data_IF_776241275035
#
_entry.id   IF_776241275035
#
_cell.length_a   1.000
_cell.length_b   1.000
_cell.length_c   1.000
_cell.angle_alpha   90.00
_cell.angle_beta   90.00
_cell.angle_gamma   90.00
#
_symmetry.space_group_name_H-M   'P 1'
#
loop_
_entity.id
_entity.type
_entity.pdbx_description
1 polymer ?
#
# COMPACT_ATOMS: atom_id res chain seq x y z
N UNK A 1 -157.70 15.66 17.47
CA UNK A 1 -157.28 14.71 17.34
C UNK A 1 -157.70 13.54 17.39
N UNK A 2 -158.10 12.58 16.49
CA UNK A 2 -158.71 10.90 16.11
C UNK A 2 -157.83 10.10 16.95
N UNK A 3 -158.71 9.21 17.98
CA UNK A 3 -157.29 8.15 18.63
C UNK A 3 -156.28 7.41 17.61
N UNK A 4 -157.11 7.07 16.35
CA UNK A 4 -156.16 6.81 15.58
C UNK A 4 -154.85 7.35 15.06
N UNK A 5 -155.13 8.72 15.19
CA UNK A 5 -154.24 9.58 14.61
C UNK A 5 -152.73 9.83 15.54
N UNK A 6 -153.50 9.59 17.13
CA UNK A 6 -152.51 9.43 18.19
C UNK A 6 -151.49 8.01 17.94
N UNK A 7 -152.36 7.22 17.38
CA UNK A 7 -151.83 5.64 17.40
C UNK A 7 -150.40 5.35 16.64
N UNK A 8 -151.05 6.16 15.45
CA UNK A 8 -150.33 6.44 14.49
C UNK A 8 -148.82 6.76 14.80
N UNK A 9 -148.97 7.91 15.49
CA UNK A 9 -147.70 9.11 15.88
C UNK A 9 -146.76 8.22 16.53
N UNK A 10 -147.69 7.06 17.68
CA UNK A 10 -146.53 6.61 18.42
C UNK A 10 -145.88 5.47 17.28
N UNK A 11 -146.98 5.35 17.24
CA UNK A 11 -145.77 3.73 16.22
C UNK A 11 -145.08 4.27 14.97
N UNK A 12 -145.31 5.51 14.37
CA UNK A 12 -144.02 6.36 14.21
C UNK A 12 -142.64 6.40 14.77
N UNK A 13 -143.36 6.81 15.95
CA UNK A 13 -142.24 7.10 17.24
C UNK A 13 -141.33 5.73 17.56
N UNK A 14 -141.93 5.26 18.08
CA UNK A 14 -141.69 3.89 18.06
C UNK A 14 -140.59 3.28 16.95
N UNK A 15 -141.33 3.30 15.59
CA UNK A 15 -140.30 3.28 14.83
C UNK A 15 -139.10 3.49 14.09
N UNK A 16 -139.48 4.83 14.49
CA UNK A 16 -138.00 6.18 14.54
C UNK A 16 -137.05 5.98 15.86
N UNK A 17 -137.67 5.69 16.59
CA UNK A 17 -136.75 5.00 17.92
C UNK A 17 -136.35 4.26 17.98
N UNK A 18 -136.19 3.34 17.52
CA UNK A 18 -136.08 1.78 17.31
C UNK A 18 -134.79 1.89 16.15
N UNK A 19 -135.34 2.57 15.39
CA UNK A 19 -133.99 3.01 13.55
C UNK A 19 -132.62 3.80 14.59
N UNK A 20 -133.05 4.86 15.02
CA UNK A 20 -132.08 5.65 16.21
C UNK A 20 -131.51 4.63 16.63
N UNK A 21 -131.67 3.49 17.17
CA UNK A 21 -131.33 2.71 18.36
C UNK A 21 -130.27 1.87 17.93
N UNK A 22 -130.97 1.44 16.45
CA UNK A 22 -129.84 0.42 15.69
C UNK A 22 -128.42 0.79 15.19
N UNK A 23 -128.70 2.34 14.59
CA UNK A 23 -128.08 3.39 14.28
C UNK A 23 -126.84 3.36 15.08
N UNK A 24 -127.12 3.93 16.55
CA UNK A 24 -126.62 4.05 17.67
C UNK A 24 -125.62 3.37 17.80
N UNK A 25 -125.92 1.77 17.99
CA UNK A 25 -125.44 0.57 18.64
C UNK A 25 -124.55 0.34 17.08
N UNK A 26 -124.69 0.38 16.10
CA UNK A 26 -124.47 0.02 15.08
C UNK A 26 -122.36 1.05 15.12
N UNK A 27 -123.27 2.54 15.11
CA UNK A 27 -122.27 3.14 15.23
C UNK A 27 -121.26 2.81 16.45
N UNK A 28 -121.58 2.92 17.47
CA UNK A 28 -120.47 2.33 18.50
C UNK A 28 -119.72 0.94 18.41
N UNK A 29 -120.62 -0.04 17.52
CA UNK A 29 -119.61 -1.01 17.72
C UNK A 29 -118.98 -0.90 16.40
N UNK A 30 -118.92 0.00 15.22
CA UNK A 30 -117.90 0.42 14.71
C UNK A 30 -116.68 1.28 15.21
N UNK A 31 -117.13 2.36 16.11
CA UNK A 31 -116.30 3.40 16.77
C UNK A 31 -115.35 2.45 17.99
N UNK A 32 -115.91 1.37 18.16
CA UNK A 32 -114.99 0.36 19.19
C UNK A 32 -114.01 -0.76 18.45
N UNK A 33 -114.67 -1.03 17.27
CA UNK A 33 -113.99 -1.87 16.13
C UNK A 33 -112.11 -0.67 15.83
N UNK A 34 -112.86 0.33 15.14
CA UNK A 34 -111.53 1.32 14.73
C UNK A 34 -110.75 1.76 15.78
N UNK A 35 -111.38 1.92 17.12
CA UNK A 35 -110.32 1.68 18.57
C UNK A 35 -109.03 0.90 18.38
N UNK A 36 -110.18 -0.14 18.56
CA UNK A 36 -109.12 -1.70 18.72
C UNK A 36 -108.13 -1.88 17.77
N UNK A 37 -108.37 -1.67 16.21
CA UNK A 37 -107.71 -1.54 15.61
C UNK A 37 -106.22 -0.63 15.57
N UNK A 38 -106.75 0.99 15.74
CA UNK A 38 -105.95 1.69 15.93
C UNK A 38 -104.91 1.56 17.29
N UNK A 39 -105.56 0.65 18.62
CA UNK A 39 -104.84 0.49 19.75
C UNK A 39 -103.75 -0.20 19.53
N UNK A 40 -103.74 -1.30 18.06
CA UNK A 40 -102.94 -2.54 17.63
C UNK A 40 -102.07 -2.13 17.18
N UNK A 41 -101.87 -0.77 15.93
CA UNK A 41 -101.11 -0.30 15.49
C UNK A 41 -100.30 -0.20 15.88
N UNK A 42 -100.87 1.12 17.20
CA UNK A 42 -100.05 2.09 17.97
C UNK A 42 -99.40 1.22 18.29
N UNK A 43 -99.38 -0.24 19.14
CA UNK A 43 -98.83 -0.52 20.02
C UNK A 43 -97.67 -2.11 19.12
N UNK A 44 -98.08 -1.87 17.97
CA UNK A 44 -96.55 -2.41 17.01
C UNK A 44 -95.83 -1.30 16.66
N UNK A 45 -96.35 0.16 16.23
CA UNK A 45 -95.47 1.11 16.22
C UNK A 45 -94.30 1.61 17.03
N UNK A 46 -94.66 1.12 18.39
CA UNK A 46 -94.45 1.73 19.64
C UNK A 46 -93.38 0.30 19.88
N UNK A 47 -93.46 -0.77 19.39
CA UNK A 47 -92.25 -2.13 19.70
C UNK A 47 -91.25 -1.47 18.36
N UNK A 48 -91.67 -1.46 17.25
CA UNK A 48 -90.56 -0.82 16.04
C UNK A 48 -90.05 -0.29 16.55
N UNK A 49 -90.68 1.20 17.34
CA UNK A 49 -89.53 2.18 18.01
C UNK A 49 -88.58 1.87 18.74
N UNK A 50 -89.25 0.78 19.89
CA UNK A 50 -87.93 0.40 20.64
C UNK A 50 -86.94 -0.42 20.03
N UNK A 51 -87.51 -1.42 19.33
CA UNK A 51 -86.16 -1.95 18.30
C UNK A 51 -85.25 -0.97 17.56
N UNK A 52 -85.66 0.36 16.83
CA UNK A 52 -85.31 0.73 16.38
C UNK A 52 -83.76 1.76 17.09
N UNK A 53 -84.60 1.88 18.76
CA UNK A 53 -83.86 2.38 19.49
C UNK A 53 -82.76 1.72 20.18
N UNK A 54 -82.26 0.57 19.96
CA UNK A 54 -81.74 -0.58 20.78
C UNK A 54 -80.81 -1.06 19.71
N UNK A 55 -81.15 -0.84 18.63
CA UNK A 55 -80.17 -1.03 16.78
C UNK A 55 -79.39 0.47 16.97
N UNK A 56 -79.80 1.78 17.09
CA UNK A 56 -78.59 2.98 17.42
C UNK A 56 -78.06 3.25 18.90
N UNK A 57 -78.91 2.44 19.44
CA UNK A 57 -77.93 2.39 20.50
C UNK A 57 -76.79 1.49 20.41
N UNK A 58 -76.70 0.11 19.90
CA UNK A 58 -75.79 -0.69 19.55
C UNK A 58 -74.40 -0.29 18.67
N UNK A 59 -75.41 0.33 17.44
CA UNK A 59 -74.40 1.28 16.01
C UNK A 59 -73.68 2.27 17.17
N UNK A 60 -73.96 2.87 17.83
CA UNK A 60 -73.54 4.43 18.79
C UNK A 60 -71.96 3.62 19.91
N UNK A 61 -72.82 2.40 20.17
CA UNK A 61 -71.63 1.59 20.60
C UNK A 61 -70.02 1.55 20.12
N UNK A 62 -70.91 0.38 18.67
CA UNK A 62 -70.03 0.42 17.92
C UNK A 62 -69.07 1.44 17.16
N UNK A 63 -69.34 2.33 16.49
CA UNK A 63 -68.81 3.61 16.52
C UNK A 63 -67.86 4.19 17.16
N UNK A 64 -68.67 4.32 18.82
CA UNK A 64 -67.03 4.57 19.82
C UNK A 64 -65.87 3.88 20.02
N UNK A 65 -66.43 2.14 19.77
CA UNK A 65 -64.89 1.73 19.47
C UNK A 65 -64.23 1.41 18.13
N UNK A 66 -65.29 2.19 17.51
CA UNK A 66 -64.13 2.31 16.13
C UNK A 66 -63.33 3.49 15.82
N UNK A 67 -63.79 4.50 16.60
CA UNK A 67 -63.38 5.79 17.08
C UNK A 67 -61.76 5.43 17.91
N UNK A 68 -61.89 5.13 19.12
CA UNK A 68 -60.77 4.84 19.63
C UNK A 68 -59.76 3.82 19.34
N UNK A 69 -60.31 3.21 18.76
CA UNK A 69 -59.24 2.65 17.46
C UNK A 69 -58.63 2.83 16.64
N UNK A 70 -59.72 3.93 15.83
CA UNK A 70 -59.04 4.73 15.18
C UNK A 70 -57.65 5.87 15.88
N UNK A 71 -57.92 6.73 16.72
CA UNK A 71 -57.19 7.50 17.40
C UNK A 71 -55.76 6.40 17.88
N UNK A 72 -56.07 5.18 18.51
CA UNK A 72 -55.03 4.10 18.60
C UNK A 72 -53.86 3.86 17.63
N UNK A 73 -54.99 3.85 16.13
CA UNK A 73 -54.12 3.43 15.39
C UNK A 73 -53.06 4.80 14.83
N UNK A 74 -53.51 6.03 14.89
CA UNK A 74 -53.09 7.27 14.74
C UNK A 74 -51.99 7.57 15.28
N UNK A 75 -52.02 6.97 16.98
CA UNK A 75 -50.82 7.19 17.61
C UNK A 75 -49.43 6.40 17.15
N UNK A 76 -50.06 5.29 16.86
CA UNK A 76 -49.00 3.90 16.11
C UNK A 76 -48.03 4.75 15.03
N UNK A 77 -48.84 5.11 14.40
CA UNK A 77 -48.55 5.94 13.05
C UNK A 77 -47.68 7.10 13.66
N UNK A 78 -47.91 7.79 14.17
CA UNK A 78 -47.05 8.64 14.42
C UNK A 78 -45.64 8.74 15.28
N UNK A 79 -45.55 7.55 16.37
CA UNK A 79 -44.70 6.75 16.98
C UNK A 79 -43.44 5.90 15.72
N UNK A 80 -44.04 5.58 14.47
CA UNK A 80 -43.79 5.04 13.50
C UNK A 80 -42.56 5.89 13.07
N UNK A 81 -43.36 7.10 12.31
CA UNK A 81 -42.53 8.45 11.64
C UNK A 81 -41.69 8.91 12.78
N UNK A 82 -41.76 8.89 14.09
CA UNK A 82 -40.80 9.14 14.51
C UNK A 82 -39.43 8.75 15.05
N UNK A 83 -39.48 7.11 14.81
CA UNK A 83 -38.84 5.68 14.45
C UNK A 83 -37.97 6.06 13.25
N UNK A 84 -38.51 6.34 12.04
CA UNK A 84 -38.31 6.42 10.74
C UNK A 84 -37.01 7.47 10.42
N UNK A 85 -37.70 8.93 11.37
CA UNK A 85 -36.56 9.67 11.31
C UNK A 85 -35.33 9.51 12.02
N UNK A 86 -35.44 9.71 13.12
CA UNK A 86 -34.72 8.82 14.12
C UNK A 86 -33.51 7.71 13.10
N UNK A 87 -33.89 6.75 12.30
CA UNK A 87 -33.25 5.80 11.47
C UNK A 87 -32.61 6.55 10.27
N UNK A 88 -33.51 7.36 9.71
CA UNK A 88 -32.64 8.21 8.43
C UNK A 88 -31.35 8.89 9.26
N UNK A 89 -31.90 10.07 10.35
CA UNK A 89 -30.60 10.13 10.61
C UNK A 89 -29.56 9.50 11.09
N UNK A 90 -29.58 8.67 11.83
CA UNK A 90 -28.33 7.70 11.94
C UNK A 90 -27.71 7.04 10.51
N UNK A 91 -28.73 6.79 9.67
CA UNK A 91 -27.58 6.54 8.03
C UNK A 91 -27.04 7.78 7.89
N UNK A 92 -27.38 9.03 7.64
CA UNK A 92 -27.19 10.28 7.26
C UNK A 92 -25.50 10.01 8.28
N UNK A 93 -25.50 9.96 9.65
CA UNK A 93 -24.32 10.45 10.31
C UNK A 93 -23.17 8.66 9.97
N UNK A 94 -23.88 7.93 9.46
CA UNK A 94 -23.02 6.57 9.33
C UNK A 94 -22.09 6.97 7.69
N UNK A 95 -23.15 7.01 7.20
CA UNK A 95 -22.76 7.51 5.65
C UNK A 95 -21.70 8.66 5.85
N UNK A 96 -21.90 9.85 6.72
CA UNK A 96 -20.91 10.76 6.22
C UNK A 96 -19.15 10.11 7.65
N UNK A 97 -19.51 9.16 8.21
CA UNK A 97 -18.40 8.56 8.96
C UNK A 97 -17.91 7.99 8.27
N UNK A 98 -18.58 6.86 6.97
CA UNK A 98 -17.66 5.97 5.96
C UNK A 98 -17.31 6.69 4.91
N UNK A 99 -17.66 7.72 4.51
CA UNK A 99 -16.93 8.85 3.57
C UNK A 99 -15.78 9.42 3.97
N UNK A 100 -15.69 9.82 5.48
CA UNK A 100 -14.64 10.37 6.53
C UNK A 100 -13.37 9.21 6.28
N UNK A 101 -13.96 7.90 6.73
CA UNK A 101 -12.89 6.62 6.42
C UNK A 101 -12.49 6.34 5.40
N UNK A 102 -12.85 6.56 4.47
CA UNK A 102 -12.83 6.20 2.53
C UNK A 102 -11.43 7.42 2.60
N UNK A 103 -11.81 8.81 2.75
CA UNK A 103 -10.82 9.63 2.59
C UNK A 103 -9.15 9.52 3.55
N UNK A 104 -9.87 9.05 4.83
CA UNK A 104 -8.64 8.93 5.90
C UNK A 104 -7.83 7.58 5.16
N UNK A 105 -8.49 6.51 4.70
CA UNK A 105 -7.71 5.40 3.80
C UNK A 105 -6.76 5.92 2.62
N UNK A 106 -7.34 6.84 1.74
CA UNK A 106 -6.39 7.10 0.33
C UNK A 106 -4.86 8.05 1.03
N UNK A 107 -5.01 8.41 2.15
CA UNK A 107 -3.31 8.94 2.74
C UNK A 107 -2.63 8.06 2.66
N UNK A 108 -2.87 7.24 3.66
CA UNK A 108 -1.81 6.23 3.97
C UNK A 108 -1.49 5.41 2.86
N UNK A 109 -2.65 5.30 1.67
CA UNK A 109 -2.61 4.14 0.70
C UNK A 109 -1.18 4.79 -0.89
N UNK A 110 -1.51 5.87 -0.85
CA UNK A 110 -0.43 6.76 -1.72
C UNK A 110 0.52 6.74 -0.90
N UNK A 111 0.82 6.79 0.44
CA UNK A 111 2.20 7.24 1.15
C UNK A 111 2.51 5.71 0.88
N UNK A 112 1.76 4.40 1.11
CA UNK A 112 2.84 2.99 0.38
C UNK A 112 2.98 3.08 -0.76
N UNK A 113 2.17 3.37 -1.25
CA UNK A 113 2.90 3.33 -3.08
C UNK A 113 3.93 4.08 -2.94
N UNK A 114 4.09 5.45 -2.26
CA UNK A 114 5.28 6.26 -2.36
C UNK A 114 6.77 5.51 -1.98
N UNK A 115 6.57 4.79 -0.43
CA UNK A 115 7.34 3.87 -0.19
C UNK A 115 7.77 3.10 -1.20
N UNK A 116 6.77 2.15 -1.70
CA UNK A 116 6.84 0.59 -2.41
C UNK A 116 8.12 1.23 -3.55
N UNK A 117 7.50 2.57 -4.22
CA UNK A 117 8.68 3.10 -5.30
C UNK A 117 9.85 3.77 -4.55
N UNK A 118 10.03 4.37 -3.96
CA UNK A 118 11.49 4.21 -2.55
C UNK A 118 12.29 2.97 -2.75
N UNK A 119 11.47 1.85 -2.33
CA UNK A 119 12.35 0.52 -2.02
C UNK A 119 13.10 -0.18 -3.73
N UNK A 120 11.93 0.26 -4.50
CA UNK A 120 12.22 -0.13 -5.42
C UNK A 120 14.02 -0.10 -6.69
N UNK A 121 13.99 1.69 -5.83
CA UNK A 121 14.90 2.54 -6.38
C UNK A 121 15.93 2.38 -5.69
N UNK A 122 16.21 1.98 -4.29
CA UNK A 122 16.98 1.73 -3.58
C UNK A 122 17.07 0.46 -3.99
N UNK A 123 16.71 -0.46 -4.00
CA UNK A 123 17.11 -2.22 -4.97
C UNK A 123 17.73 -1.69 -5.92
N UNK A 124 17.71 -1.53 -6.80
CA UNK A 124 18.29 -1.33 -8.03
C UNK A 124 19.93 -0.72 -7.69
N UNK A 125 19.91 0.30 -6.87
CA UNK A 125 20.68 1.12 -6.40
C UNK A 125 21.71 -0.10 -5.90
N UNK A 126 21.36 -1.02 -5.15
CA UNK A 126 21.68 -2.22 -4.15
C UNK A 126 22.74 -3.08 -5.11
N UNK A 127 21.95 -3.60 -6.42
CA UNK A 127 22.49 -4.43 -7.35
C UNK A 127 23.08 -4.17 -8.06
N UNK A 128 23.43 -2.07 -8.51
CA UNK A 128 24.57 -1.90 -9.71
C UNK A 128 25.77 -1.83 -8.61
N UNK A 129 25.87 -1.43 -7.15
CA UNK A 129 26.95 -1.45 -6.39
C UNK A 129 27.42 -2.79 -6.31
N UNK A 130 26.49 -3.91 -6.20
CA UNK A 130 26.88 -5.56 -5.65
C UNK A 130 28.16 -5.86 -7.34
N UNK A 131 27.27 -5.38 -8.28
CA UNK A 131 28.38 -5.65 -9.34
C UNK A 131 29.04 -4.75 -10.00
N UNK A 132 29.31 -3.71 -9.23
CA UNK A 132 30.14 -2.89 -9.03
C UNK A 132 31.42 -3.31 -8.19
N UNK A 133 31.31 -4.02 -6.87
CA UNK A 133 32.04 -4.68 -5.83
C UNK A 133 32.10 -6.16 -6.95
N UNK A 134 31.70 -6.87 -7.21
CA UNK A 134 32.37 -8.28 -8.01
C UNK A 134 33.47 -7.65 -9.06
N UNK A 135 32.85 -6.62 -9.73
CA UNK A 135 33.87 -6.34 -10.82
C UNK A 135 35.39 -5.38 -10.45
N UNK A 136 35.18 -5.00 -9.23
CA UNK A 136 36.08 -4.52 -8.41
C UNK A 136 37.04 -5.77 -7.98
N UNK A 137 36.55 -6.69 -7.24
CA UNK A 137 37.08 -7.87 -6.51
C UNK A 137 37.91 -9.02 -7.67
N UNK A 138 37.19 -8.81 -8.81
CA UNK A 138 37.84 -9.56 -9.96
C UNK A 138 39.25 -8.56 -10.34
N UNK A 139 38.95 -6.99 -10.14
CA UNK A 139 40.19 -6.21 -10.64
C UNK A 139 40.99 -6.52 -9.68
N UNK A 140 40.81 -6.64 -8.73
CA UNK A 140 42.08 -7.01 -7.71
C UNK A 140 42.67 -8.41 -7.73
N UNK A 141 41.92 -9.48 -7.89
CA UNK A 141 42.43 -10.64 -8.53
C UNK A 141 43.41 -10.93 -9.71
N UNK A 142 43.11 -9.96 -10.64
CA UNK A 142 43.76 -10.03 -11.89
C UNK A 142 45.60 -9.23 -11.48
N UNK A 143 45.33 -8.24 -10.75
CA UNK A 143 46.48 -7.35 -10.03
C UNK A 143 47.29 -7.88 -9.40
N UNK A 144 46.72 -8.80 -8.39
CA UNK A 144 47.33 -9.64 -7.36
C UNK A 144 48.03 -10.60 -8.47
N UNK A 145 47.81 -11.56 -9.39
CA UNK A 145 48.54 -11.73 -10.35
C UNK A 145 49.73 -11.65 -11.52
N UNK A 146 49.31 -10.32 -11.88
CA UNK A 146 50.32 -9.43 -12.25
C UNK A 146 51.49 -8.99 -11.85
N UNK A 147 51.06 -8.94 -10.76
CA UNK A 147 52.02 -8.35 -9.53
C UNK A 147 53.16 -9.80 -9.32
N UNK A 148 52.15 -11.00 -8.89
CA UNK A 148 52.93 -11.89 -8.60
C UNK A 148 53.85 -12.19 -10.43
N UNK A 149 53.49 -12.35 -11.03
CA UNK A 149 54.21 -12.99 -12.43
C UNK A 149 55.35 -11.61 -12.42
N UNK A 150 54.95 -10.53 -12.30
CA UNK A 150 56.12 -9.26 -12.14
C UNK A 150 57.68 -9.83 -11.43
N UNK A 151 56.84 -9.58 -10.43
CA UNK A 151 57.88 -10.47 -9.26
C UNK A 151 58.64 -11.69 -9.62
N UNK A 152 58.00 -12.85 -10.27
CA UNK A 152 58.27 -13.92 -10.51
C UNK A 152 59.43 -13.61 -11.90
N UNK A 153 59.05 -12.67 -12.64
CA UNK A 153 60.02 -12.34 -13.87
C UNK A 153 61.16 -11.55 -13.31
N UNK A 154 61.15 -10.61 -12.13
CA UNK A 154 62.31 -9.93 -12.09
C UNK A 154 63.52 -10.81 -11.04
N UNK A 155 62.76 -11.45 -10.48
CA UNK A 155 63.53 -12.91 -9.73
C UNK A 155 64.29 -13.80 -10.76
N UNK A 156 63.80 -14.35 -11.66
CA UNK A 156 64.67 -14.70 -12.45
C UNK A 156 65.76 -14.04 -12.84
N UNK A 157 65.77 -12.84 -13.23
CA UNK A 157 66.32 -11.89 -13.94
C UNK A 157 67.09 -11.89 -12.95
N UNK A 158 67.09 -11.24 -11.58
CA UNK A 158 68.16 -11.49 -10.84
C UNK A 158 69.30 -12.66 -10.56
N UNK A 159 68.88 -13.94 -10.68
CA UNK A 159 69.52 -15.23 -10.69
C UNK A 159 70.16 -15.25 -11.62
N UNK A 160 69.61 -14.20 -12.59
CA UNK A 160 70.70 -15.14 -14.07
C UNK A 160 71.35 -13.71 -13.87
N UNK A 161 71.40 -12.77 -13.51
CA UNK A 161 72.42 -11.98 -12.72
C UNK A 161 73.62 -12.22 -12.10
N UNK A 162 72.86 -12.40 -10.65
CA UNK A 162 73.93 -13.51 -9.69
C UNK A 162 75.12 -14.60 -10.97
N UNK A 163 74.25 -15.35 -11.39
CA UNK A 163 74.81 -16.63 -11.89
C UNK A 163 76.15 -16.20 -12.79
N UNK A 164 75.58 -14.56 -13.93
CA UNK A 164 76.45 -14.26 -14.77
C UNK A 164 77.76 -13.40 -13.62
N UNK A 165 77.39 -12.61 -12.44
CA UNK A 165 78.29 -12.48 -11.97
C UNK A 165 79.27 -13.24 -11.05
N UNK A 166 78.44 -14.16 -10.59
CA UNK A 166 79.65 -15.86 -10.06
C UNK A 166 80.31 -16.44 -11.25
N UNK A 167 79.95 -16.43 -12.44
CA UNK A 167 80.82 -16.34 -13.63
C UNK A 167 82.27 -15.76 -13.88
N UNK A 168 81.53 -14.21 -14.00
CA UNK A 168 82.75 -13.25 -14.15
C UNK A 168 84.12 -13.01 -12.71
N UNK A 169 83.24 -13.59 -11.55
CA UNK A 169 83.73 -13.56 -10.41
C UNK A 169 85.15 -14.90 -10.76
N UNK A 170 84.73 -16.25 -11.08
CA UNK A 170 85.41 -17.22 -11.49
C UNK A 170 86.70 -17.07 -12.47
N UNK A 171 85.78 -16.52 -13.31
CA UNK A 171 87.09 -16.40 -14.63
C UNK A 171 88.31 -15.66 -14.48
N UNK A 172 87.51 -14.03 -13.32
CA UNK A 172 88.62 -12.98 -13.20
C UNK A 172 89.48 -13.33 -12.11
N UNK A 173 89.16 -14.75 -11.17
CA UNK A 173 89.53 -15.25 -10.08
C UNK A 173 91.17 -14.94 -9.74
N UNK A 174 92.11 -15.68 -11.03
CA UNK A 174 93.63 -16.00 -10.92
C UNK A 174 93.81 -14.39 -11.03
N UNK A 175 93.28 -13.63 -12.35
CA UNK A 175 93.61 -12.37 -12.47
C UNK A 175 94.15 -11.10 -11.02
N UNK A 176 92.83 -11.51 -10.21
CA UNK A 176 92.48 -11.00 -9.60
C UNK A 176 92.98 -11.23 -8.14
N UNK A 177 93.63 -12.62 -8.09
CA UNK A 177 94.76 -13.06 -7.06
C UNK A 177 95.99 -12.83 -6.82
N UNK A 178 96.51 -12.76 -8.61
CA UNK A 178 97.49 -12.50 -8.82
C UNK A 178 97.91 -10.86 -8.16
N UNK A 179 96.72 -9.82 -8.94
CA UNK A 179 97.06 -8.71 -8.29
C UNK A 179 97.07 -8.57 -6.91
N UNK A 180 96.05 -9.00 -6.23
CA UNK A 180 96.15 -8.89 -4.67
C UNK A 180 97.50 -9.60 -3.99
N UNK A 181 97.96 -10.54 -4.71
CA UNK A 181 99.32 -11.48 -3.52
C UNK A 181 100.18 -11.72 -4.24
N UNK A 182 100.79 -10.54 -4.88
CA UNK A 182 102.00 -10.47 -5.79
C UNK A 182 102.64 -9.68 -5.02
N UNK A 183 103.99 -10.26 -4.62
CA UNK A 183 105.10 -9.69 -3.76
C UNK A 183 105.66 -8.56 -4.43
N UNK A 184 105.74 -8.74 -6.02
CA UNK A 184 106.56 -8.34 -6.45
C UNK A 184 105.74 -6.87 -7.25
N UNK A 185 105.84 -5.71 -7.52
CA UNK A 185 105.65 -5.05 -8.00
C UNK A 185 105.62 -4.51 -9.50
N UNK A 186 104.43 -5.34 -10.20
CA UNK A 186 104.76 -5.88 -11.89
C UNK A 186 104.05 -4.33 -12.37
N UNK A 187 104.86 -3.38 -12.58
CA UNK A 187 104.14 -2.37 -13.32
C UNK A 187 103.26 -2.45 -14.49
N UNK A 188 103.97 -3.20 -15.74
CA UNK A 188 102.31 -3.84 -16.64
C UNK A 188 101.36 -4.22 -15.85
N UNK A 189 100.67 -4.24 -14.49
CA UNK A 189 99.86 -4.83 -14.27
C UNK A 189 98.99 -3.19 -13.77
N UNK A 190 99.42 -2.51 -13.09
CA UNK A 190 99.18 -1.52 -12.33
C UNK A 190 99.19 -0.63 -13.77
N UNK A 191 99.59 -1.05 -14.81
CA UNK A 191 99.32 0.11 -16.13
C UNK A 191 98.13 -0.31 -16.74
N UNK A 192 97.79 -1.57 -16.82
CA UNK A 192 96.75 -2.22 -17.18
C UNK A 192 95.47 -2.41 -16.47
N UNK A 193 95.51 -2.40 -15.49
CA UNK A 193 94.57 -2.09 -14.51
C UNK A 193 94.02 -0.36 -14.46
N UNK A 194 95.20 0.55 -13.98
CA UNK A 194 94.45 1.74 -14.40
C UNK A 194 94.08 2.07 -15.66
N UNK A 195 94.27 1.62 -16.49
CA UNK A 195 93.67 1.47 -18.02
C UNK A 195 92.51 1.17 -18.27
N UNK A 196 92.19 -0.29 -17.17
CA UNK A 196 90.92 -0.77 -17.34
C UNK A 196 90.04 0.09 -16.83
N UNK A 197 90.36 0.63 -15.13
CA UNK A 197 89.53 1.01 -14.63
C UNK A 197 89.09 2.71 -15.18
N UNK A 198 90.11 3.16 -15.90
CA UNK A 198 89.45 4.67 -16.73
C UNK A 198 89.07 4.37 -17.97
N UNK A 199 88.80 3.20 -18.56
CA UNK A 199 88.71 2.59 -20.36
C UNK A 199 89.49 3.20 -21.11
N UNK A 200 89.35 4.57 -21.96
CA UNK A 200 90.17 4.81 -22.54
C UNK A 200 91.07 6.44 -22.10
N UNK A 201 92.41 6.30 -22.33
CA UNK A 201 92.55 7.27 -21.89
C UNK A 201 94.17 7.85 -22.48
N UNK A 202 94.44 9.29 -22.68
CA UNK A 202 95.56 9.69 -23.59
C UNK A 202 96.93 9.41 -22.49
N UNK A 203 97.78 9.33 -23.50
CA UNK A 203 99.24 8.89 -22.42
C UNK A 203 99.59 9.34 -21.69
N UNK A 204 99.58 10.83 -21.66
CA UNK A 204 100.26 11.87 -20.85
C UNK A 204 99.42 12.33 -19.78
N UNK A 205 97.80 11.55 -20.04
CA UNK A 205 97.01 11.47 -18.40
C UNK A 205 97.19 10.54 -18.22
N UNK A 206 97.59 9.56 -17.89
CA UNK A 206 97.52 7.78 -17.52
C UNK A 206 99.36 7.95 -17.30
N UNK A 207 99.91 8.57 -17.65
CA UNK A 207 100.93 8.58 -16.80
C UNK A 207 101.34 9.56 -15.22
N UNK A 208 100.24 10.08 -15.02
CA UNK A 208 100.02 11.25 -13.94
C UNK A 208 99.10 10.52 -12.52
N UNK A 209 98.69 9.63 -13.31
CA UNK A 209 97.95 8.77 -12.01
C UNK A 209 98.23 7.56 -11.89
N UNK A 210 99.56 6.97 -12.50
CA UNK A 210 100.49 5.39 -12.37
C UNK A 210 101.45 6.11 -11.28
N UNK A 211 101.26 5.13 -10.14
CA UNK A 211 102.22 5.34 -9.39
C UNK A 211 103.75 4.44 -10.21
N UNK A 212 103.97 4.84 -11.38
CA UNK A 212 104.98 4.43 -12.21
C UNK A 212 105.55 5.60 -12.72
N UNK A 213 107.12 5.32 -12.56
CA UNK A 213 108.21 6.59 -13.17
C UNK A 213 107.71 6.51 -15.05
N UNK A 214 107.30 7.54 -15.76
CA UNK A 214 106.89 8.32 -16.55
C UNK A 214 107.01 7.57 -18.10
N UNK A 215 109.09 6.99 -17.58
CA UNK A 215 109.68 6.61 -18.74
C UNK A 215 109.27 5.59 -18.48
N UNK A 216 109.13 4.32 -17.69
CA UNK A 216 108.91 3.49 -17.32
C UNK A 216 107.55 2.97 -18.14
N UNK A 217 106.42 3.84 -17.83
CA UNK A 217 104.88 3.83 -17.86
C UNK A 217 105.17 4.12 -19.79
N UNK A 218 106.01 5.08 -20.15
CA UNK A 218 105.45 4.76 -21.69
C UNK A 218 106.50 4.02 -22.38
N UNK A 219 107.57 3.44 -22.01
CA UNK A 219 107.93 2.19 -21.97
C UNK A 219 107.18 0.81 -22.33
N UNK A 220 106.26 0.62 -21.16
CA UNK A 220 105.66 -0.67 -21.00
C UNK A 220 104.39 -0.48 -21.66
N UNK A 221 103.95 0.45 -21.45
CA UNK A 221 102.41 0.77 -22.37
C UNK A 221 102.85 0.70 -24.02
N UNK A 222 104.06 0.83 -24.54
CA UNK A 222 104.38 0.65 -25.90
C UNK A 222 104.92 -0.88 -26.51
N UNK A 223 105.29 -1.61 -24.86
CA UNK A 223 105.84 -2.98 -25.07
C UNK A 223 104.37 -3.32 -25.48
N UNK A 224 103.84 -3.17 -23.91
CA UNK A 224 102.08 -3.55 -24.25
C UNK A 224 101.67 -3.91 -25.60
N UNK A 225 101.65 -2.66 -26.79
CA UNK A 225 100.98 -2.57 -27.37
C UNK A 225 101.86 -3.00 -29.57
N UNK A 226 102.83 -3.45 -28.84
CA UNK A 226 103.74 -4.08 -29.77
C UNK A 226 103.72 -5.69 -29.52
N UNK A 227 103.48 -6.04 -28.36
CA UNK A 227 102.58 -7.45 -28.01
C UNK A 227 101.32 -7.51 -28.58
N UNK A 228 100.59 -6.41 -29.17
CA UNK A 228 98.67 -6.66 -29.65
C UNK A 228 98.38 -6.75 -28.17
N UNK A 229 98.82 -6.56 -26.98
CA UNK A 229 97.54 -6.47 -25.58
C UNK A 229 96.81 -5.00 -25.82
N UNK A 230 97.37 -4.02 -25.75
CA UNK A 230 97.05 -2.80 -26.00
C UNK A 230 97.02 -1.83 -27.29
N UNK A 231 95.77 -1.62 -28.24
CA UNK A 231 95.67 -0.83 -29.33
C UNK A 231 96.20 0.39 -28.73
N UNK A 232 96.97 1.44 -29.51
CA UNK A 232 97.58 2.55 -29.44
C UNK A 232 96.62 3.49 -31.01
N UNK A 233 95.32 3.75 -30.45
CA UNK A 233 94.66 4.79 -31.86
C UNK A 233 95.16 5.94 -31.24
#
# INVERSE_FOLDING_TARGET
MSSKEILSLIEQFETAFDTYWQILQKNNKEVLSQLRSTWRSMQAEQKEGETRKEKISAQNSELTELRTKSEEMDSQIEGLKEKKEELDSKISELTASLETTINDFKTPSFELDGLETKLIAVNEKINTKEAEKTSLDQKTVENENREMEIKNSYQKKIDELEKHIDGLRKQNFFTSFLIENSDEEIHEVDIIATIMDKGSAKLDELKKLLDVPPIMAVRTIKQLAVKGILNLD
#
